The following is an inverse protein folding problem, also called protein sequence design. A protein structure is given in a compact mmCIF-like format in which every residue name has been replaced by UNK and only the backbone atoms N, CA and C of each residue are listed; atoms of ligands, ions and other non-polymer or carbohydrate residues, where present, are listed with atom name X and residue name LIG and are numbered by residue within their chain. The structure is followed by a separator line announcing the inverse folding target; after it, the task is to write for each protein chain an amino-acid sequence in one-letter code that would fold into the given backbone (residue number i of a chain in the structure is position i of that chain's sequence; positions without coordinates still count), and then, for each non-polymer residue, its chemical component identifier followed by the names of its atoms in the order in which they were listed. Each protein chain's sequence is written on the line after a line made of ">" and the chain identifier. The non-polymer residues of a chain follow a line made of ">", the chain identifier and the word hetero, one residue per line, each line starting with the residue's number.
data_IF_753125934638
#
_entry.id   IF_753125934638
#
_cell.length_a   1.000
_cell.length_b   1.000
_cell.length_c   1.000
_cell.angle_alpha   90.00
_cell.angle_beta   90.00
_cell.angle_gamma   90.00
#
_symmetry.space_group_name_H-M   'P 1'
#
loop_
_entity.id
_entity.type
_entity.pdbx_description
1 polymer ?
#
# COMPACT_ATOMS: atom_id res chain seq x y z
N UNK A 1 6.94 13.19 -14.20
CA UNK A 1 6.42 14.57 -14.12
C UNK A 1 5.81 15.04 -15.37
N UNK A 2 6.20 14.63 -16.60
CA UNK A 2 5.45 15.04 -17.61
C UNK A 2 4.43 14.65 -17.78
N UNK A 3 4.17 13.66 -17.53
CA UNK A 3 2.57 12.33 -17.45
C UNK A 3 1.65 13.55 -16.94
N UNK A 4 2.30 13.75 -15.42
CA UNK A 4 1.47 14.05 -14.20
C UNK A 4 1.32 15.76 -14.56
N UNK A 5 1.89 16.39 -15.19
CA UNK A 5 1.48 18.05 -15.93
C UNK A 5 0.87 18.13 -16.76
N UNK A 6 0.28 16.92 -17.54
CA UNK A 6 -0.50 16.94 -18.77
C UNK A 6 -1.09 16.00 -18.05
N UNK A 7 -1.71 15.87 -17.07
CA UNK A 7 -2.86 14.95 -16.76
C UNK A 7 -3.10 13.57 -17.34
N UNK A 8 -2.05 12.85 -18.20
CA UNK A 8 -2.58 11.64 -19.22
C UNK A 8 -2.73 10.76 -17.65
N UNK A 9 -3.82 9.82 -18.74
CA UNK A 9 -4.41 8.43 -17.75
C UNK A 9 -3.46 7.78 -18.01
N UNK A 10 -2.73 6.97 -17.03
CA UNK A 10 -1.44 6.34 -17.04
C UNK A 10 -1.33 5.67 -15.58
N UNK A 11 -1.24 4.14 -15.98
CA UNK A 11 -1.15 3.25 -15.18
C UNK A 11 0.17 2.65 -14.73
N UNK A 12 0.67 2.68 -13.88
CA UNK A 12 2.18 2.29 -13.53
C UNK A 12 2.18 1.19 -12.69
N UNK A 13 2.49 -0.24 -13.02
CA UNK A 13 3.10 -0.92 -12.20
C UNK A 13 4.25 -1.02 -11.86
N UNK A 14 4.94 -1.00 -10.34
CA UNK A 14 6.21 -1.00 -9.95
C UNK A 14 6.25 -2.13 -9.00
N UNK A 15 7.09 -3.25 -10.00
CA UNK A 15 7.16 -4.38 -8.94
C UNK A 15 8.71 -4.33 -8.40
N UNK A 16 8.66 -5.50 -7.51
CA UNK A 16 10.11 -5.63 -6.60
C UNK A 16 10.35 -4.46 -5.71
N UNK A 17 9.84 -3.75 -5.46
CA UNK A 17 9.90 -2.68 -4.56
C UNK A 17 10.48 -2.86 -2.79
N UNK A 18 11.26 -2.12 -2.32
CA UNK A 18 12.29 -1.80 -1.44
C UNK A 18 13.10 -3.16 -1.24
N UNK A 19 13.15 -3.71 -0.02
CA UNK A 19 14.24 -4.66 0.82
C UNK A 19 13.47 -5.87 -0.17
N UNK A 20 12.44 -6.03 -0.72
CA UNK A 20 11.62 -7.40 -1.57
C UNK A 20 12.41 -7.94 -2.44
N UNK A 21 13.64 -6.90 -3.32
CA UNK A 21 14.50 -7.13 -4.51
C UNK A 21 15.65 -8.06 -3.96
N UNK A 22 16.04 -8.60 -2.48
CA UNK A 22 16.37 -9.63 -2.05
C UNK A 22 17.98 -9.63 -2.42
N UNK A 23 18.29 -10.90 -3.24
CA UNK A 23 19.77 -11.27 -4.13
C UNK A 23 19.72 -10.39 -5.09
N UNK A 24 18.83 -9.46 -6.07
CA UNK A 24 19.50 -8.21 -6.77
C UNK A 24 20.01 -7.08 -5.90
N UNK A 25 20.28 -7.23 -4.69
CA UNK A 25 20.76 -5.92 -4.32
C UNK A 25 20.55 -4.59 -4.42
N UNK A 26 21.06 -4.14 -3.56
CA UNK A 26 20.44 -2.36 -3.75
C UNK A 26 20.57 -1.44 -4.61
N UNK A 27 21.21 -1.85 -5.85
CA UNK A 27 20.67 -1.21 -7.02
C UNK A 27 19.45 -1.76 -7.42
N UNK A 28 18.76 -2.63 -7.22
CA UNK A 28 17.03 -2.70 -7.54
C UNK A 28 16.06 -2.53 -6.45
N UNK A 29 16.41 -2.25 -5.47
CA UNK A 29 15.66 -1.59 -4.24
C UNK A 29 15.35 -0.53 -4.41
N UNK A 30 14.15 0.03 -4.70
CA UNK A 30 13.47 0.96 -4.80
C UNK A 30 13.14 1.27 -3.32
N UNK A 31 13.68 2.61 -2.48
CA UNK A 31 13.30 2.67 -1.50
C UNK A 31 12.91 4.32 -1.26
N UNK A 32 12.54 5.03 -2.30
CA UNK A 32 12.60 6.57 -2.71
C UNK A 32 11.37 6.88 -3.17
N UNK A 33 10.80 5.58 -4.15
CA UNK A 33 10.32 5.65 -4.92
C UNK A 33 8.72 6.29 -4.81
N UNK A 34 8.26 5.81 -4.01
CA UNK A 34 6.58 6.55 -3.30
C UNK A 34 6.59 8.13 -2.63
N UNK A 35 7.74 8.16 -2.74
CA UNK A 35 8.32 9.75 -2.01
C UNK A 35 7.99 10.52 -3.04
N UNK A 36 8.95 10.30 -3.96
CA UNK A 36 8.88 10.79 -5.25
C UNK A 36 7.88 11.20 -5.88
N UNK A 37 7.40 10.03 -6.37
CA UNK A 37 5.76 9.97 -7.51
C UNK A 37 4.91 10.79 -6.04
N UNK A 38 4.49 10.84 -4.60
CA UNK A 38 3.61 11.26 -4.17
C UNK A 38 3.94 12.56 -4.18
N UNK A 39 5.38 13.25 -4.85
CA UNK A 39 5.23 14.75 -4.86
C UNK A 39 5.06 15.49 -6.02
N UNK A 40 4.04 14.67 -6.68
CA UNK A 40 3.38 15.07 -8.33
C UNK A 40 2.02 15.61 -7.75
N UNK A 41 1.77 16.37 -8.07
CA UNK A 41 0.70 16.93 -7.68
C UNK A 41 -0.99 16.26 -8.21
N UNK A 42 -1.00 15.27 -9.33
CA UNK A 42 -1.95 14.86 -9.79
C UNK A 42 -1.77 13.37 -9.43
N UNK A 43 -1.19 12.65 -9.14
CA UNK A 43 -0.44 11.49 -8.70
C UNK A 43 -1.30 10.55 -7.80
N UNK A 44 -1.95 9.33 -7.87
CA UNK A 44 -2.31 8.60 -6.70
C UNK A 44 -1.02 7.58 -6.30
N UNK A 45 -0.81 7.50 -5.18
CA UNK A 45 0.01 6.52 -4.75
C UNK A 45 -0.12 5.12 -3.98
N UNK A 46 -0.33 4.14 -4.47
CA UNK A 46 -0.84 2.94 -4.34
C UNK A 46 0.56 1.49 -3.90
N UNK A 47 0.08 0.87 -2.71
CA UNK A 47 1.24 -0.15 -2.33
C UNK A 47 -0.25 -1.08 -1.78
N UNK A 48 -0.11 -2.29 -2.48
CA UNK A 48 -0.85 -3.28 -2.14
C UNK A 48 -0.02 -4.45 -1.12
N UNK A 49 -0.98 -4.82 -0.23
CA UNK A 49 -0.87 -5.93 1.17
C UNK A 49 -0.33 -6.58 0.27
N UNK A 50 -1.41 -7.63 -0.32
CA UNK A 50 -1.21 -8.84 -0.86
C UNK A 50 -1.75 -9.11 -2.65
N UNK A 51 -2.08 -10.04 -2.80
CA UNK A 51 -2.52 -10.98 -4.36
C UNK A 51 -4.21 -10.24 -4.33
N UNK A 52 -4.89 -10.53 -3.34
CA UNK A 52 -6.70 -10.21 -2.84
C UNK A 52 -6.79 -9.24 -3.15
N UNK A 53 -5.90 -8.07 -2.42
CA UNK A 53 -5.86 -6.64 -2.84
C UNK A 53 -5.39 -6.15 -3.83
N UNK A 54 -4.58 -6.58 -4.82
CA UNK A 54 -3.76 -6.63 -5.82
C UNK A 54 -4.82 -6.67 -7.04
N UNK A 55 -5.56 -7.76 -7.00
CA UNK A 55 -6.21 -8.04 -8.21
C UNK A 55 -7.75 -7.42 -7.89
N UNK A 56 -8.20 -6.78 -6.87
CA UNK A 56 -9.39 -5.83 -6.83
C UNK A 56 -9.09 -4.36 -7.33
N UNK A 57 -7.77 -3.75 -6.66
CA UNK A 57 -7.27 -2.98 -6.85
C UNK A 57 -6.95 -2.41 -8.70
N UNK A 58 -6.29 -3.59 -9.10
CA UNK A 58 -6.47 -3.74 -10.69
C UNK A 58 -7.27 -3.58 -11.41
N UNK A 59 -8.27 -4.45 -10.90
CA UNK A 59 -9.95 -3.79 -11.47
C UNK A 59 -10.62 -2.81 -12.03
N UNK A 60 -10.17 -1.95 -10.51
CA UNK A 60 -10.68 -0.77 -10.33
C UNK A 60 -10.01 0.34 -10.90
N UNK A 61 -8.60 0.07 -11.16
CA UNK A 61 -7.68 1.15 -12.12
C UNK A 61 -8.17 1.25 -13.81
N UNK A 62 -8.42 0.04 -13.80
CA UNK A 62 -9.19 0.07 -15.46
C UNK A 62 -10.42 0.88 -15.84
N UNK A 63 -11.10 1.29 -15.08
CA UNK A 63 -12.27 1.74 -14.80
C UNK A 63 -11.94 3.40 -14.82
N UNK A 64 -10.73 4.14 -13.51
CA UNK A 64 -10.14 4.72 -13.61
C UNK A 64 -9.52 5.60 -14.44
N UNK A 65 -9.22 7.03 -14.36
CA UNK A 65 -9.03 8.16 -15.41
C UNK A 65 -8.13 8.78 -14.34
N UNK A 66 -6.74 8.92 -14.69
CA UNK A 66 -5.41 9.87 -14.17
C UNK A 66 -4.22 9.13 -14.01
N UNK A 67 -3.50 9.95 -13.43
CA UNK A 67 -1.89 8.92 -13.38
C UNK A 67 -1.95 7.75 -11.88
N UNK A 68 -1.73 6.87 -11.55
CA UNK A 68 -1.35 5.61 -11.38
C UNK A 68 -0.58 5.27 -10.54
N UNK A 69 0.43 5.25 -9.51
CA UNK A 69 1.48 4.04 -9.49
C UNK A 69 0.98 3.30 -8.32
N UNK A 70 1.39 2.21 -8.95
CA UNK A 70 0.91 0.97 -7.88
C UNK A 70 2.27 0.31 -7.63
N UNK A 71 2.35 0.06 -6.49
CA UNK A 71 3.47 -0.49 -6.18
C UNK A 71 3.58 -2.16 -5.36
N UNK A 72 3.81 -2.59 -6.06
CA UNK A 72 3.97 -4.23 -5.60
C UNK A 72 5.09 -4.94 -4.86
N UNK A 73 4.82 -5.96 -4.22
CA UNK A 73 5.98 -6.69 -3.46
C UNK A 73 6.57 -7.86 -4.22
N UNK A 74 7.33 -8.30 -4.03
CA UNK A 74 8.35 -9.38 -5.28
C UNK A 74 8.15 -11.07 -4.10
N UNK A 75 7.31 -11.63 -4.45
CA UNK A 75 7.13 -13.23 -4.29
C UNK A 75 6.63 -13.29 -2.82
N UNK A 76 6.05 -13.94 -2.19
CA UNK A 76 5.85 -14.50 -0.47
C UNK A 76 5.04 -13.73 -0.02
N UNK A 77 3.81 -12.61 -1.07
CA UNK A 77 2.97 -12.19 0.18
C UNK A 77 2.60 -12.54 1.19
N UNK A 78 2.50 -12.27 2.39
CA UNK A 78 1.34 -12.73 3.46
C UNK A 78 0.00 -12.67 3.04
N UNK A 79 -0.60 -13.37 3.32
CA UNK A 79 -2.16 -13.61 2.56
C UNK A 79 -2.79 -13.06 3.62
N UNK A 80 -3.29 -11.44 3.86
CA UNK A 80 -4.28 -11.21 4.69
C UNK A 80 -5.42 -11.33 4.51
N UNK A 81 -6.24 -10.63 3.32
CA UNK A 81 -7.43 -10.43 3.13
C UNK A 81 -8.30 -12.06 2.63
N UNK A 82 -9.44 -12.56 2.50
CA UNK A 82 -9.86 -13.27 1.89
C UNK A 82 -10.52 -12.91 0.51
N UNK A 83 -10.57 -14.20 -0.14
CA UNK A 83 -10.91 -14.01 -1.08
C UNK A 83 -12.15 -13.26 -1.73
N UNK A 84 -12.61 -12.62 -2.30
CA UNK A 84 -13.65 -12.00 -2.20
C UNK A 84 -14.05 -10.20 -1.78
N UNK A 85 -12.62 -10.05 -0.89
CA UNK A 85 -12.72 -8.98 -0.35
C UNK A 85 -12.46 -7.62 -1.13
N UNK A 86 -12.99 -6.63 -1.25
CA UNK A 86 -13.18 -4.93 -1.85
C UNK A 86 -12.45 -4.07 -1.60
N UNK A 87 -12.00 -3.39 -2.07
CA UNK A 87 -11.15 -1.92 -1.27
C UNK A 87 -11.84 -1.11 -1.63
N UNK A 88 -11.44 0.17 -1.34
CA UNK A 88 -12.09 1.25 -1.71
C UNK A 88 -10.54 2.17 -1.78
N UNK A 89 -10.14 3.11 -3.22
CA UNK A 89 -8.95 3.71 -3.16
C UNK A 89 -9.22 5.05 -2.31
N UNK A 90 -8.38 5.22 -1.39
CA UNK A 90 -8.16 6.55 -0.40
C UNK A 90 -9.06 6.56 1.00
N UNK A 91 -9.27 5.24 1.00
CA UNK A 91 -9.61 4.23 2.80
C UNK A 91 -8.69 3.61 3.11
N UNK A 92 -8.38 4.11 4.20
CA UNK A 92 -7.47 2.54 4.74
C UNK A 92 -8.82 1.57 5.38
N UNK A 93 -8.40 0.16 5.56
CA UNK A 93 -8.72 -0.91 6.14
C UNK A 93 -8.27 -1.15 7.57
N UNK A 94 -9.35 -1.19 8.17
CA UNK A 94 -9.32 -1.44 9.82
C UNK A 94 -9.12 -2.96 9.95
N UNK A 95 -8.05 -3.50 10.12
CA UNK A 95 -7.72 -4.91 10.27
C UNK A 95 -8.21 -5.32 12.03
N UNK A 96 -7.41 -4.82 12.73
CA UNK A 96 -7.68 -4.43 14.25
C UNK A 96 -8.13 -3.93 15.11
N UNK A 97 -9.23 -3.51 15.79
CA UNK A 97 -9.46 -2.75 16.56
C UNK A 97 -8.66 -2.27 17.53
N UNK A 98 -8.09 -1.14 18.84
CA UNK A 98 -7.73 -0.92 19.39
C UNK A 98 -7.74 0.48 20.03
N UNK A 99 -7.42 0.47 21.25
CA UNK A 99 -7.76 2.05 22.03
C UNK A 99 -6.11 2.58 22.88
N UNK A 100 -5.32 1.68 23.10
CA UNK A 100 -4.27 2.73 23.40
C UNK A 100 -2.81 3.19 22.30
N UNK A 101 -3.11 2.26 21.34
CA UNK A 101 -2.71 3.03 19.71
C UNK A 101 -2.92 2.56 18.85
N UNK A 102 -2.40 3.54 17.16
CA UNK A 102 -2.47 2.80 16.19
C UNK A 102 -1.67 2.57 15.39
N UNK A 103 -1.41 1.48 14.76
CA UNK A 103 -0.42 1.07 13.74
C UNK A 103 -1.24 0.95 12.14
N UNK A 104 -0.42 2.09 11.83
CA UNK A 104 -0.94 2.13 10.31
C UNK A 104 0.47 1.43 9.33
N UNK A 105 0.19 0.59 8.44
CA UNK A 105 1.00 0.27 7.47
C UNK A 105 0.20 0.40 6.36
N UNK A 106 1.15 -0.53 5.23
CA UNK A 106 0.72 -0.64 4.13
C UNK A 106 1.97 -2.13 3.16
N UNK A 107 1.67 -2.36 2.29
CA UNK A 107 2.54 -3.31 1.65
C UNK A 107 3.10 -5.02 2.47
N UNK A 108 4.06 -4.94 2.68
CA UNK A 108 4.67 -5.93 3.83
C UNK A 108 4.85 -6.01 4.80
N UNK A 109 4.52 -4.43 5.41
CA UNK A 109 4.72 -4.07 6.79
C UNK A 109 3.23 -4.26 7.12
N UNK A 110 2.09 -4.92 6.50
CA UNK A 110 0.94 -5.00 7.24
C UNK A 110 1.14 -6.21 7.90
N UNK A 111 1.54 -7.26 7.87
CA UNK A 111 1.70 -8.56 8.17
C UNK A 111 2.62 -8.65 9.73
N UNK A 112 3.65 -7.19 9.92
CA UNK A 112 4.23 -7.33 10.88
C UNK A 112 3.45 -6.65 11.56
N UNK A 113 2.60 -5.48 11.21
CA UNK A 113 1.87 -4.58 12.24
C UNK A 113 0.99 -5.40 12.77
N UNK A 114 0.63 -6.75 12.43
CA UNK A 114 -0.50 -7.68 13.04
C UNK A 114 0.21 -8.50 14.06
N UNK A 115 1.36 -8.73 13.81
CA UNK A 115 2.17 -9.59 14.54
C UNK A 115 2.53 -8.78 15.76
N UNK A 116 3.31 -7.68 15.77
CA UNK A 116 3.24 -6.83 16.86
C UNK A 116 1.87 -6.28 17.51
N UNK A 117 1.00 -6.06 16.71
CA UNK A 117 -0.37 -5.89 17.87
C UNK A 117 -0.32 -7.11 18.74
N UNK A 118 -0.53 -8.31 18.16
CA UNK A 118 -0.58 -9.63 19.05
C UNK A 118 0.49 -9.63 20.30
N UNK A 119 2.03 -9.23 19.59
CA UNK A 119 3.08 -9.27 20.88
C UNK A 119 2.62 -7.94 21.95
N UNK A 120 1.91 -6.75 21.76
CA UNK A 120 1.67 -5.95 22.36
C UNK A 120 0.45 -6.11 23.73
N UNK A 121 -0.76 -6.82 22.96
CA UNK A 121 -1.85 -7.71 23.70
C UNK A 121 -0.95 -8.44 24.69
N UNK A 122 -0.36 -9.44 24.67
CA UNK A 122 0.11 -10.06 25.56
C UNK A 122 1.33 -9.33 27.15
N UNK A 123 1.66 -7.56 26.27
CA UNK A 123 2.02 -6.92 27.25
C UNK A 123 0.99 -5.81 27.92
N UNK A 124 -0.17 -6.22 27.68
CA UNK A 124 -1.29 -5.11 27.71
C UNK A 124 -1.80 -3.88 27.35
N UNK A 125 -1.41 -3.87 26.12
CA UNK A 125 -1.18 -2.58 25.49
C UNK A 125 -2.41 -3.24 24.13
N UNK A 126 -3.54 -2.42 23.78
CA UNK A 126 -4.32 -2.64 22.50
C UNK A 126 -4.32 -1.70 21.44
N UNK A 127 -3.82 -2.28 20.32
CA UNK A 127 -2.97 -1.65 19.30
C UNK A 127 -3.98 -1.50 18.40
N UNK A 128 -4.71 -1.05 17.67
CA UNK A 128 -5.71 -0.95 16.64
C UNK A 128 -4.48 -1.06 15.36
N UNK A 129 -4.61 -1.96 14.49
CA UNK A 129 -4.26 -1.76 13.59
C UNK A 129 -4.53 -1.17 11.53
N UNK A 130 -4.18 -0.43 10.86
CA UNK A 130 -4.90 0.21 9.78
C UNK A 130 -3.87 -0.12 8.86
N UNK A 131 -4.55 -0.85 7.63
CA UNK A 131 -3.72 -1.50 6.05
C UNK A 131 -3.83 0.26 5.29
N UNK A 132 -3.33 1.22 4.87
CA UNK A 132 -3.55 2.40 4.65
C UNK A 132 -2.84 2.26 3.14
N UNK A 133 -3.11 1.33 2.40
CA UNK A 133 -2.48 1.05 0.74
C UNK A 133 -2.64 2.92 -0.19
N UNK A 134 -3.61 3.38 0.50
CA UNK A 134 -3.39 4.48 -0.48
C UNK A 134 -2.91 5.82 0.47
N UNK A 135 -1.19 6.48 -0.66
CA UNK A 135 -0.70 7.55 0.29
C UNK A 135 -0.78 8.72 -0.70
N UNK A 136 -1.60 9.23 -1.13
CA UNK A 136 -2.20 9.94 -2.25
C UNK A 136 -1.89 11.14 -1.50
N UNK A 137 -1.95 12.51 -1.91
CA UNK A 137 -2.09 14.00 -1.29
C UNK A 137 -3.12 14.52 -1.83
N UNK A 138 -3.64 13.62 -3.15
CA UNK A 138 -4.91 14.18 -4.13
C UNK A 138 -5.87 13.67 -3.69
N UNK A 139 -6.53 12.99 -2.70
CA UNK A 139 -7.33 12.28 -2.52
C UNK A 139 -7.26 11.91 -0.49
N UNK A 140 -8.44 12.51 -0.06
CA UNK A 140 -9.20 12.56 1.01
C UNK A 140 -8.77 11.41 1.57
N UNK A 141 -7.69 11.03 2.71
CA UNK A 141 -7.48 9.34 3.69
C UNK A 141 -7.93 9.55 4.45
N UNK A 142 -9.82 9.50 4.66
CA UNK A 142 -9.90 9.64 6.14
C UNK A 142 -11.21 8.56 5.69
#
# INVERSE_FOLDING_TARGET
>A
MALDYQRNNVKVIASDAGVTACHNGGTHMSFEDMGIVRGLAHSVVLEVTDAVMFADILRQLMDLDGFYWLRTIRKQATSIYAPGSTFTIGKGNVLREGDDITLIANGIMVAEALEAARQLEQEGVSAAVIDMFTLSLSIACW
#
